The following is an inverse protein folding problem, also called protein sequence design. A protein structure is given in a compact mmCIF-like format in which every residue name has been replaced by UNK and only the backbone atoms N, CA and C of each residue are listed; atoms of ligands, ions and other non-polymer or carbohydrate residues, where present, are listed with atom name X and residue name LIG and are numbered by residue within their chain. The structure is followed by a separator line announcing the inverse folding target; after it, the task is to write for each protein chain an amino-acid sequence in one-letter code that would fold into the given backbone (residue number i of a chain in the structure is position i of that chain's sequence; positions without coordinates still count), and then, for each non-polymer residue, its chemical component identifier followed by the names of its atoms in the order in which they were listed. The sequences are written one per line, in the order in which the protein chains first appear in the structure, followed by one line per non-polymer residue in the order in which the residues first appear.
data_IF_488084015434
#
_entry.id   IF_488084015434
#
_cell.length_a   1.000
_cell.length_b   1.000
_cell.length_c   1.000
_cell.angle_alpha   90.00
_cell.angle_beta   90.00
_cell.angle_gamma   90.00
#
_symmetry.space_group_name_H-M   'P 1'
#
loop_
_entity.id
_entity.type
_entity.pdbx_description
1 polymer ?
#
# COMPACT_ATOMS: atom_id res chain seq x y z
N UNK A 1 -3.53 33.23 49.75
CA UNK A 1 -2.86 34.09 49.07
C UNK A 1 -3.60 35.18 47.94
N UNK A 2 -3.61 36.26 47.85
CA UNK A 2 -4.18 37.08 47.14
C UNK A 2 -3.47 37.27 45.25
N UNK A 3 -4.26 37.39 44.71
CA UNK A 3 -3.48 37.46 43.43
C UNK A 3 -2.85 38.96 43.24
N UNK A 4 -1.38 39.10 42.49
CA UNK A 4 -0.80 40.25 42.24
C UNK A 4 -0.73 40.76 41.32
N UNK A 5 -1.64 42.01 41.14
CA UNK A 5 -2.13 42.66 39.92
C UNK A 5 -0.51 42.78 39.01
N UNK A 6 0.59 42.85 39.60
CA UNK A 6 1.95 43.14 38.92
C UNK A 6 2.11 41.94 38.67
N UNK A 7 1.75 40.47 38.41
CA UNK A 7 2.05 39.82 37.54
C UNK A 7 1.74 39.76 36.14
N UNK A 8 0.61 40.50 35.89
CA UNK A 8 -0.04 40.74 34.67
C UNK A 8 0.82 41.55 33.48
N UNK A 9 1.77 42.69 34.12
CA UNK A 9 2.63 43.30 33.80
C UNK A 9 3.86 42.51 33.34
N UNK A 10 4.18 41.48 34.13
CA UNK A 10 5.49 41.00 34.15
C UNK A 10 5.33 39.74 33.08
N UNK A 11 3.85 39.17 33.32
CA UNK A 11 4.06 38.23 32.32
C UNK A 11 2.60 38.19 31.53
N UNK A 12 3.10 38.39 30.03
CA UNK A 12 2.08 39.43 29.15
C UNK A 12 0.72 38.26 28.94
N UNK A 13 1.11 36.79 28.91
CA UNK A 13 0.29 35.79 28.48
C UNK A 13 -0.96 35.31 29.61
N UNK A 14 -0.60 35.79 30.65
CA UNK A 14 -1.22 35.23 32.17
C UNK A 14 -2.47 36.31 32.55
N UNK A 15 -3.88 35.41 32.22
CA UNK A 15 -4.71 36.42 33.14
C UNK A 15 -5.50 35.96 34.11
N UNK A 16 -6.54 36.95 35.00
CA UNK A 16 -6.70 37.00 35.97
C UNK A 16 -8.54 36.97 35.89
N UNK A 17 -9.30 35.52 36.29
CA UNK A 17 -10.77 35.75 35.79
C UNK A 17 -11.04 36.29 38.03
N UNK A 18 -11.83 36.98 38.57
CA UNK A 18 -12.02 37.48 39.29
C UNK A 18 -13.43 37.06 39.86
N UNK A 19 -13.66 36.53 38.87
CA UNK A 19 -15.42 36.19 39.19
C UNK A 19 -15.22 34.53 39.70
N UNK A 20 -14.08 34.06 38.91
CA UNK A 20 -14.26 32.97 39.49
C UNK A 20 -12.71 32.27 40.23
N UNK A 21 -12.17 33.47 40.20
CA UNK A 21 -10.94 33.30 40.99
C UNK A 21 -10.00 32.17 40.64
N UNK A 22 -9.25 32.65 39.25
CA UNK A 22 -8.02 31.31 38.53
C UNK A 22 -7.53 32.52 38.09
N UNK A 23 -6.45 32.40 37.61
CA UNK A 23 -5.34 32.77 37.15
C UNK A 23 -4.91 31.86 35.71
N UNK A 24 -5.10 32.22 34.66
CA UNK A 24 -4.67 30.86 33.62
C UNK A 24 -4.02 31.81 32.38
N UNK A 25 -3.14 30.84 31.81
CA UNK A 25 -2.59 31.29 30.56
C UNK A 25 -3.21 31.17 28.62
N UNK A 26 -3.56 32.75 28.46
CA UNK A 26 -4.71 33.10 27.41
C UNK A 26 -3.79 31.99 26.56
N UNK A 27 -2.64 31.72 25.69
CA UNK A 27 -2.19 30.85 24.77
C UNK A 27 -2.70 29.29 24.84
N UNK A 28 -2.22 28.92 26.10
CA UNK A 28 -2.82 27.45 26.40
C UNK A 28 -4.34 27.29 26.76
N UNK A 29 -4.92 27.92 26.67
CA UNK A 29 -6.41 28.04 26.82
C UNK A 29 -6.64 28.09 25.12
N UNK A 30 -6.21 29.10 24.81
CA UNK A 30 -6.80 29.13 23.44
C UNK A 30 -6.33 28.45 22.18
N UNK A 31 -5.23 27.61 21.98
CA UNK A 31 -5.25 26.67 21.72
C UNK A 31 -5.49 24.89 22.59
N UNK A 32 -5.60 25.17 23.28
CA UNK A 32 -6.06 23.71 24.34
C UNK A 32 -5.08 23.00 24.21
N UNK A 33 -3.94 23.15 25.12
CA UNK A 33 -3.00 22.74 25.45
C UNK A 33 -2.93 22.31 26.55
N UNK A 34 -3.15 20.90 26.90
CA UNK A 34 -3.25 20.24 28.35
C UNK A 34 -2.30 19.30 28.52
N UNK A 35 -1.21 19.19 28.84
CA UNK A 35 -0.37 18.32 29.02
C UNK A 35 -0.42 17.17 30.28
N UNK A 36 -1.64 17.39 30.63
CA UNK A 36 -2.25 16.38 32.72
C UNK A 36 -1.08 16.70 33.25
N UNK A 37 -0.14 17.72 33.27
CA UNK A 37 0.67 17.91 34.60
C UNK A 37 -1.04 18.28 35.75
N UNK A 38 -0.67 17.50 36.45
CA UNK A 38 -1.66 17.29 37.75
C UNK A 38 -1.52 18.93 39.02
N UNK A 39 -0.85 19.35 38.94
CA UNK A 39 0.16 20.43 39.82
C UNK A 39 -0.24 21.79 39.31
N UNK A 40 0.09 22.04 37.73
CA UNK A 40 -0.26 23.54 37.55
C UNK A 40 -0.85 23.96 36.57
N UNK A 41 -1.76 23.39 36.21
CA UNK A 41 -2.73 23.33 34.51
C UNK A 41 -3.12 24.79 34.63
N UNK A 42 -2.46 25.73 33.84
CA UNK A 42 -3.36 27.02 33.38
C UNK A 42 -3.72 27.01 32.39
N UNK A 43 -4.06 25.70 31.99
CA UNK A 43 -5.06 25.75 30.60
C UNK A 43 -6.46 25.85 31.23
N UNK A 44 -7.11 24.43 32.28
CA UNK A 44 -7.95 24.89 32.78
C UNK A 44 -8.27 26.18 33.95
N UNK A 45 -7.06 26.68 34.12
CA UNK A 45 -6.45 27.85 35.20
C UNK A 45 -6.27 27.31 36.71
N UNK A 46 -5.73 28.27 37.39
CA UNK A 46 -5.41 27.46 38.77
C UNK A 46 -5.71 28.66 39.92
N UNK A 47 -6.38 27.94 40.46
CA UNK A 47 -6.51 29.42 42.43
C UNK A 47 -5.13 29.10 43.37
N UNK A 48 -4.18 28.48 42.65
CA UNK A 48 -3.38 28.82 43.93
C UNK A 48 -2.23 29.86 43.06
N UNK A 49 -2.48 30.99 43.63
CA UNK A 49 -1.56 32.38 43.44
C UNK A 49 -0.27 32.38 44.08
N UNK A 50 1.12 31.71 43.41
CA UNK A 50 2.57 31.36 43.61
C UNK A 50 2.91 31.91 42.61
N UNK A 51 4.07 32.35 43.10
CA UNK A 51 5.00 33.14 41.65
C UNK A 51 6.05 32.03 40.91
N UNK A 52 6.10 30.84 42.18
CA UNK A 52 6.70 29.69 42.04
C UNK A 52 5.81 28.77 40.44
N UNK A 53 4.81 29.07 40.61
CA UNK A 53 4.18 28.67 39.66
C UNK A 53 4.02 28.72 38.67
N UNK A 54 3.83 30.21 38.45
CA UNK A 54 3.93 30.59 37.03
C UNK A 54 5.56 30.98 36.46
N UNK A 55 6.08 30.77 37.12
CA UNK A 55 7.90 30.74 36.79
C UNK A 55 8.13 29.30 35.79
N UNK A 56 7.15 27.68 36.75
CA UNK A 56 7.27 26.58 36.22
C UNK A 56 6.69 26.64 35.05
N UNK A 57 5.14 26.96 35.07
CA UNK A 57 4.56 27.26 33.81
C UNK A 57 5.08 27.94 32.41
N UNK A 58 5.83 29.03 33.06
CA UNK A 58 6.58 29.42 31.46
C UNK A 58 7.44 28.67 30.98
N UNK A 59 7.99 28.12 32.12
CA UNK A 59 9.76 27.06 31.49
C UNK A 59 8.95 26.09 30.84
N UNK A 60 7.08 25.51 31.50
CA UNK A 60 6.48 24.62 30.78
C UNK A 60 6.63 23.98 29.31
N UNK A 61 6.39 22.74 28.89
CA UNK A 61 6.06 22.31 27.87
C UNK A 61 4.59 22.90 26.43
N UNK A 62 4.03 22.64 27.68
CA UNK A 62 2.73 23.38 27.84
C UNK A 62 2.33 24.94 27.47
N UNK A 63 3.31 25.93 27.26
CA UNK A 63 3.35 27.19 27.48
C UNK A 63 4.67 27.26 26.09
N UNK A 64 5.19 26.48 25.99
CA UNK A 64 6.64 26.89 24.97
C UNK A 64 5.52 26.55 23.44
N UNK A 65 4.55 25.03 23.56
CA UNK A 65 3.87 24.65 22.78
C UNK A 65 2.86 25.92 22.24
N UNK A 66 1.92 25.93 23.35
CA UNK A 66 1.03 26.73 23.20
C UNK A 66 1.57 28.46 22.39
N UNK A 67 2.47 28.56 23.06
CA UNK A 67 3.47 29.97 22.02
C UNK A 67 4.00 30.03 21.01
N UNK A 68 4.31 28.42 20.42
CA UNK A 68 4.38 28.26 19.00
C UNK A 68 3.43 28.05 18.55
N UNK A 69 2.35 27.14 18.68
CA UNK A 69 1.14 27.85 17.68
C UNK A 69 0.26 28.71 17.51
N UNK A 70 0.17 29.76 18.69
CA UNK A 70 0.11 31.13 18.30
C UNK A 70 0.78 32.01 17.16
N UNK A 71 2.60 31.44 17.14
CA UNK A 71 3.28 32.42 16.45
C UNK A 71 2.60 31.52 15.15
N UNK A 72 2.61 30.19 14.65
CA UNK A 72 2.23 29.56 13.63
C UNK A 72 0.66 29.82 12.85
N UNK A 73 -0.57 30.41 13.99
CA UNK A 73 -1.20 30.85 13.57
C UNK A 73 -1.25 32.41 13.17
N UNK A 74 -0.42 32.81 13.47
CA UNK A 74 -0.16 34.61 12.94
C UNK A 74 0.43 34.73 11.69
N UNK A 75 1.63 33.60 11.58
CA UNK A 75 2.61 33.42 10.24
C UNK A 75 2.30 33.35 9.52
N UNK A 76 1.93 34.36 8.24
CA UNK A 76 1.82 33.93 6.66
C UNK A 76 3.12 32.76 6.51
N UNK A 77 2.65 31.73 5.60
CA UNK A 77 3.39 30.81 5.04
C UNK A 77 5.03 31.29 4.33
N UNK A 78 6.24 31.81 5.13
CA UNK A 78 7.29 32.33 4.58
C UNK A 78 8.23 31.55 5.45
N UNK A 79 9.02 31.05 4.63
CA UNK A 79 10.46 29.71 4.82
C UNK A 79 10.99 30.55 6.55
N UNK A 80 11.86 31.73 6.63
CA UNK A 80 12.03 32.15 7.42
C UNK A 80 11.54 32.36 8.90
N UNK A 81 9.82 32.19 8.70
CA UNK A 81 9.12 32.27 10.05
C UNK A 81 9.17 30.69 10.61
N UNK A 82 9.58 30.02 9.58
CA UNK A 82 9.67 28.72 10.28
C UNK A 82 10.92 28.15 10.86
N UNK A 83 12.12 28.78 10.41
CA UNK A 83 13.42 28.43 10.83
C UNK A 83 13.44 29.21 12.27
N UNK A 84 12.78 30.38 12.38
CA UNK A 84 12.95 31.27 13.50
C UNK A 84 12.13 30.51 14.87
N UNK A 85 11.15 29.52 14.31
CA UNK A 85 10.42 28.88 15.05
C UNK A 85 11.46 27.48 15.89
N UNK A 86 11.74 26.75 14.92
CA UNK A 86 12.62 25.80 14.94
C UNK A 86 13.98 26.30 16.12
N UNK A 87 14.15 27.62 15.99
CA UNK A 87 15.58 27.96 16.55
C UNK A 87 15.08 28.34 17.79
N UNK A 88 13.69 28.44 18.20
CA UNK A 88 12.97 28.94 19.45
C UNK A 88 12.51 27.54 20.47
N UNK A 89 12.49 26.75 19.67
CA UNK A 89 12.22 25.18 20.22
C UNK A 89 13.28 24.78 20.81
N UNK A 90 13.37 24.03 22.54
CA UNK A 90 14.17 23.40 22.90
C UNK A 90 15.08 22.27 22.17
N UNK A 91 16.25 22.06 22.10
CA UNK A 91 16.92 20.56 21.62
C UNK A 91 16.12 19.50 22.03
N UNK A 92 15.73 19.45 22.77
CA UNK A 92 15.17 18.47 23.59
C UNK A 92 13.90 18.26 22.52
N UNK A 93 13.14 19.21 22.68
CA UNK A 93 12.01 18.88 22.23
C UNK A 93 11.98 18.47 20.47
N UNK A 94 12.96 19.05 19.86
CA UNK A 94 13.28 18.20 18.70
C UNK A 94 13.74 16.86 18.64
N UNK A 95 14.16 16.48 19.72
CA UNK A 95 15.22 15.25 19.45
C UNK A 95 13.80 14.25 19.36
N UNK A 96 12.75 14.86 20.88
CA UNK A 96 11.08 13.99 20.57
C UNK A 96 10.44 14.13 19.05
N UNK A 97 10.68 15.04 18.74
CA UNK A 97 9.99 15.36 17.35
C UNK A 97 10.69 13.77 16.25
N UNK A 98 11.64 14.15 16.52
CA UNK A 98 12.31 13.52 15.47
C UNK A 98 12.35 11.98 15.57
N UNK A 99 12.71 11.69 16.97
CA UNK A 99 11.94 10.07 17.02
C UNK A 99 10.69 10.01 17.06
N UNK A 100 9.52 10.51 16.87
CA UNK A 100 8.31 10.33 16.52
C UNK A 100 8.35 10.38 14.94
N UNK A 101 8.66 10.74 14.27
CA UNK A 101 8.57 10.67 12.55
C UNK A 101 9.43 9.38 12.75
N UNK A 102 10.43 9.19 13.21
CA UNK A 102 11.12 7.85 13.12
C UNK A 102 10.23 6.97 13.19
N UNK A 103 9.64 6.44 14.05
CA UNK A 103 8.64 5.76 14.40
C UNK A 103 7.19 5.64 13.19
N UNK A 104 6.46 6.89 12.77
CA UNK A 104 5.87 7.21 11.43
C UNK A 104 6.01 7.16 10.99
N UNK A 105 7.59 6.89 10.03
CA UNK A 105 8.60 6.26 8.88
C UNK A 105 8.44 4.93 9.22
N UNK A 106 8.30 4.39 9.69
CA UNK A 106 8.38 2.73 10.06
C UNK A 106 7.23 2.60 9.84
N UNK A 107 6.22 2.66 10.62
CA UNK A 107 4.95 2.76 9.87
C UNK A 107 4.21 2.71 8.48
N UNK A 108 4.73 3.65 8.05
CA UNK A 108 4.33 3.88 6.74
C UNK A 108 5.10 3.17 5.74
N UNK A 109 6.20 2.58 6.15
CA UNK A 109 7.32 1.81 5.30
C UNK A 109 6.59 0.53 5.19
N UNK A 110 6.43 -0.02 6.32
CA UNK A 110 5.61 -0.91 7.17
C UNK A 110 4.24 -1.72 6.29
N UNK A 111 3.36 -0.39 5.48
CA UNK A 111 2.08 -0.19 5.52
C UNK A 111 1.12 -0.46 6.75
N UNK A 112 1.18 -0.06 7.95
CA UNK A 112 0.70 -0.24 9.20
C UNK A 112 0.00 0.59 9.64
N UNK A 113 -1.16 0.15 9.96
CA UNK A 113 -2.45 1.38 10.65
C UNK A 113 -1.70 2.50 11.26
N UNK A 114 -2.32 3.70 10.84
CA UNK A 114 -1.92 4.98 11.83
C UNK A 114 -1.74 4.49 13.40
N UNK A 115 -3.11 3.97 13.96
CA UNK A 115 -3.52 3.34 15.31
C UNK A 115 -2.03 2.63 15.96
N UNK A 116 -1.17 2.17 14.79
CA UNK A 116 -0.05 1.24 15.74
C UNK A 116 0.86 2.46 16.39
N UNK A 117 1.10 3.89 15.69
CA UNK A 117 1.63 4.78 16.93
C UNK A 117 1.40 4.82 18.25
N UNK A 118 0.22 4.17 18.95
CA UNK A 118 0.00 4.14 19.94
C UNK A 118 1.26 3.16 20.73
N UNK A 119 0.87 2.18 20.53
CA UNK A 119 1.52 1.00 21.10
C UNK A 119 3.14 0.87 20.49
N UNK A 120 3.66 1.53 19.44
CA UNK A 120 5.02 1.83 18.96
C UNK A 120 5.31 2.91 19.95
N UNK A 121 5.09 3.19 20.31
CA UNK A 121 5.35 4.77 21.28
C UNK A 121 5.70 4.27 23.11
N UNK A 122 4.29 3.41 23.40
CA UNK A 122 4.73 2.65 24.66
C UNK A 122 6.03 1.69 24.25
N UNK A 123 6.46 1.61 23.65
CA UNK A 123 7.77 0.10 22.98
C UNK A 123 8.57 1.19 23.13
N UNK A 124 8.79 2.28 23.18
CA UNK A 124 9.48 3.27 22.94
C UNK A 124 10.12 3.92 23.97
N UNK A 125 8.98 4.58 25.05
CA UNK A 125 9.42 4.35 26.67
C UNK A 125 10.22 3.53 27.18
N UNK A 126 9.57 2.00 26.69
CA UNK A 126 10.22 0.84 27.43
C UNK A 126 11.38 0.81 27.30
N UNK A 127 12.01 1.04 26.03
CA UNK A 127 13.38 0.98 25.67
C UNK A 127 14.07 2.34 26.18
N UNK A 128 13.68 3.22 27.21
CA UNK A 128 14.16 4.65 27.41
C UNK A 128 14.43 5.37 26.58
N UNK A 129 13.73 5.73 25.60
CA UNK A 129 14.02 6.75 24.37
C UNK A 129 12.42 7.97 24.54
N UNK A 130 13.75 8.79 24.85
CA UNK A 130 12.90 9.91 25.35
C UNK A 130 11.97 10.42 24.21
N UNK A 131 10.66 9.95 23.70
CA UNK A 131 9.75 11.04 22.87
C UNK A 131 8.25 11.74 23.38
N UNK A 132 8.62 12.32 24.38
CA UNK A 132 7.28 12.98 25.25
C UNK A 132 6.01 12.39 25.21
N UNK A 133 5.18 13.24 25.87
CA UNK A 133 3.86 12.54 26.11
C UNK A 133 3.45 12.95 24.36
N UNK A 134 2.99 13.64 23.79
CA UNK A 134 2.79 14.27 22.86
C UNK A 134 2.62 13.60 21.44
N UNK A 135 1.89 13.70 20.50
CA UNK A 135 1.54 12.83 18.86
C UNK A 135 1.25 11.31 19.03
N UNK A 136 1.17 10.78 20.52
CA UNK A 136 0.78 9.21 20.44
C UNK A 136 -0.24 8.83 20.01
N UNK A 137 -1.00 9.81 18.55
CA UNK A 137 -2.47 9.25 18.20
C UNK A 137 -2.31 9.30 16.69
N UNK A 138 -3.37 8.21 16.17
CA UNK A 138 -3.61 8.23 14.57
C UNK A 138 -3.97 9.57 14.25
N UNK A 139 -4.18 10.62 15.01
CA UNK A 139 -4.41 12.07 13.64
C UNK A 139 -2.86 12.79 13.72
N UNK A 140 -2.23 12.71 14.88
CA UNK A 140 -0.79 12.73 14.81
C UNK A 140 0.09 11.65 13.30
N UNK A 141 -0.19 10.95 13.85
CA UNK A 141 0.67 9.82 13.25
C UNK A 141 0.15 10.70 11.28
N UNK A 142 -0.80 10.70 11.18
CA UNK A 142 -1.35 10.53 9.86
C UNK A 142 -0.48 12.12 9.46
N UNK A 143 -0.15 13.18 9.98
CA UNK A 143 0.28 14.72 9.69
C UNK A 143 1.64 14.42 9.54
N UNK A 144 2.19 13.57 10.38
CA UNK A 144 3.62 12.77 10.27
C UNK A 144 3.87 12.43 9.29
N UNK A 145 3.01 11.42 9.15
CA UNK A 145 3.14 10.61 7.62
C UNK A 145 2.91 11.38 6.19
N UNK A 146 1.98 12.38 6.00
CA UNK A 146 1.96 13.34 5.21
C UNK A 146 3.07 14.12 4.85
N UNK A 147 4.13 14.63 5.97
CA UNK A 147 4.97 15.53 5.58
C UNK A 147 5.74 15.07 5.05
N UNK A 148 6.62 13.96 5.86
CA UNK A 148 7.27 12.57 5.21
C UNK A 148 7.10 12.66 4.06
N UNK A 149 5.92 12.42 3.15
CA UNK A 149 5.19 12.13 2.08
C UNK A 149 5.40 13.07 1.35
N UNK A 150 5.41 14.24 1.69
CA UNK A 150 5.80 15.53 1.16
C UNK A 150 7.12 15.94 0.90
N UNK A 151 7.90 15.46 1.68
CA UNK A 151 9.55 15.53 1.60
C UNK A 151 9.50 14.55 0.25
N UNK A 152 9.28 13.55 0.07
CA UNK A 152 9.34 12.75 -0.65
C UNK A 152 9.58 13.09 -1.99
N UNK A 153 8.11 13.57 -1.89
CA UNK A 153 7.81 13.91 -3.39
C UNK A 153 8.60 15.32 -3.85
N UNK A 154 8.91 16.07 -3.16
CA UNK A 154 9.63 16.73 -3.57
C UNK A 154 11.39 16.34 -4.16
N UNK A 155 11.82 15.62 -3.34
CA UNK A 155 12.93 14.71 -3.45
C UNK A 155 12.96 14.45 -5.12
N UNK A 156 11.63 13.39 -5.17
CA UNK A 156 11.14 12.93 -6.34
C UNK A 156 11.15 14.19 -7.63
N UNK A 157 10.52 15.02 -7.28
CA UNK A 157 10.29 15.99 -8.40
C UNK A 157 11.47 16.58 -8.70
N UNK A 158 12.67 16.92 -7.97
CA UNK A 158 13.92 17.58 -8.31
C UNK A 158 14.80 16.43 -9.02
N UNK A 159 14.44 15.06 -8.85
CA UNK A 159 15.07 14.00 -9.67
C UNK A 159 14.92 13.99 -11.16
N UNK A 160 13.21 14.29 -11.47
CA UNK A 160 12.46 14.60 -12.58
C UNK A 160 13.03 15.98 -13.23
N UNK A 161 12.94 16.75 -12.74
CA UNK A 161 13.23 17.96 -13.01
C UNK A 161 14.78 18.28 -13.87
N UNK A 162 16.10 17.24 -13.42
CA UNK A 162 17.01 16.82 -13.19
C UNK A 162 17.30 15.52 -14.37
N UNK A 163 16.40 15.11 -14.45
CA UNK A 163 16.42 13.43 -15.43
C UNK A 163 15.73 14.22 -17.36
N UNK A 164 16.76 13.45 -17.96
CA UNK A 164 16.42 14.09 -19.25
C UNK A 164 14.77 13.18 -20.10
N UNK A 165 14.85 12.43 -19.02
CA UNK A 165 13.66 11.75 -19.70
C UNK A 165 13.05 10.40 -18.74
N UNK A 166 11.78 10.87 -18.93
CA UNK A 166 10.65 9.65 -17.96
C UNK A 166 9.96 8.99 -18.91
N UNK A 167 9.04 8.03 -18.12
CA UNK A 167 7.95 7.18 -18.79
C UNK A 167 6.76 6.87 -17.49
N UNK A 168 5.78 6.97 -17.99
CA UNK A 168 4.58 6.77 -16.78
C UNK A 168 3.97 4.98 -17.21
N UNK A 169 3.99 4.68 -15.95
CA UNK A 169 3.60 3.23 -15.96
C UNK A 169 1.93 3.73 -14.98
N UNK A 170 1.28 2.98 -15.74
CA UNK A 170 -0.30 3.07 -15.12
C UNK A 170 -1.12 1.93 -14.41
N UNK A 171 -1.32 1.52 -13.71
CA UNK A 171 -1.82 -0.43 -13.20
C UNK A 171 -3.45 0.13 -12.48
N UNK A 172 -4.21 -0.33 -12.50
CA UNK A 172 -5.93 -0.29 -12.28
C UNK A 172 -5.23 -1.50 -11.19
N UNK A 173 -6.35 -1.39 -10.04
CA UNK A 173 -6.78 -1.59 -8.80
C UNK A 173 -7.99 -1.56 -8.52
N UNK A 174 -9.03 -2.54 -8.53
CA UNK A 174 -10.18 -2.35 -7.94
C UNK A 174 -10.62 -2.79 -6.88
N UNK A 175 -11.24 -1.90 -5.74
CA UNK A 175 -11.01 -2.45 -4.34
C UNK A 175 -12.67 -3.11 -4.19
N UNK A 176 -12.95 -4.11 -2.87
CA UNK A 176 -14.17 -4.85 -2.99
C UNK A 176 -15.74 -4.04 -2.41
N UNK A 177 -15.30 -2.42 -2.90
CA UNK A 177 -16.48 -1.46 -2.93
C UNK A 177 -16.80 -1.48 -4.04
N UNK A 178 -16.34 -1.83 -5.32
CA UNK A 178 -16.47 -1.21 -6.65
C UNK A 178 -15.74 0.16 -6.82
N UNK A 179 -14.78 0.50 -6.31
CA UNK A 179 -14.33 2.01 -6.45
C UNK A 179 -13.04 1.26 -7.59
N UNK A 180 -12.70 1.68 -8.41
CA UNK A 180 -11.74 1.58 -9.73
C UNK A 180 -10.51 2.68 -8.79
N UNK A 181 -9.19 2.55 -9.01
CA UNK A 181 -8.07 3.34 -8.73
C UNK A 181 -6.86 3.13 -10.01
N UNK A 182 -6.32 4.15 -10.42
CA UNK A 182 -4.99 3.77 -10.79
C UNK A 182 -3.80 4.51 -9.96
N UNK A 183 -2.95 3.47 -9.72
CA UNK A 183 -1.87 3.15 -9.29
C UNK A 183 -0.91 4.11 -10.64
N UNK A 184 0.03 5.25 -10.39
CA UNK A 184 0.57 6.22 -11.01
C UNK A 184 1.91 6.06 -10.57
N UNK A 185 3.09 5.43 -11.57
CA UNK A 185 4.48 5.02 -11.91
C UNK A 185 5.06 6.11 -12.50
N UNK A 186 6.65 6.75 -12.29
CA UNK A 186 7.28 7.46 -13.25
C UNK A 186 8.56 6.67 -12.84
N UNK A 187 8.56 6.00 -14.30
CA UNK A 187 10.10 5.43 -14.42
C UNK A 187 11.56 6.18 -15.25
N UNK A 188 12.57 6.64 -14.53
CA UNK A 188 13.38 7.52 -14.79
C UNK A 188 14.84 6.94 -14.91
N UNK A 189 15.76 7.62 -15.44
CA UNK A 189 16.99 7.21 -15.40
C UNK A 189 17.90 8.71 -14.46
N UNK A 190 18.37 8.53 -13.40
CA UNK A 190 19.43 9.53 -12.86
C UNK A 190 20.25 9.00 -12.04
N UNK A 191 21.86 9.99 -12.60
CA UNK A 191 23.30 9.21 -12.23
C UNK A 191 23.30 7.96 -12.54
N UNK A 192 23.07 7.78 -13.90
CA UNK A 192 23.78 6.21 -13.85
C UNK A 192 22.67 4.82 -13.12
N UNK A 193 21.71 5.23 -12.75
CA UNK A 193 21.08 4.44 -12.64
C UNK A 193 19.27 4.46 -12.80
N UNK A 194 18.69 3.33 -13.26
CA UNK A 194 16.75 3.29 -13.38
C UNK A 194 16.84 3.03 -12.15
N UNK A 195 15.76 4.30 -11.83
CA UNK A 195 14.63 4.58 -11.22
C UNK A 195 13.02 4.11 -11.37
N UNK A 196 12.44 3.67 -10.37
CA UNK A 196 10.65 3.42 -10.60
C UNK A 196 10.15 3.82 -9.27
N UNK A 197 9.74 5.06 -9.40
CA UNK A 197 8.69 5.58 -7.71
C UNK A 197 7.18 5.49 -8.33
N UNK A 198 6.42 4.81 -7.47
CA UNK A 198 5.10 5.34 -7.24
C UNK A 198 5.09 7.05 -7.57
N UNK A 199 4.14 7.68 -7.58
CA UNK A 199 3.63 9.03 -7.61
C UNK A 199 2.74 9.21 -6.87
N UNK A 200 1.30 8.42 -6.71
CA UNK A 200 0.31 8.25 -6.34
C UNK A 200 -1.03 7.14 -7.06
N UNK A 201 -2.12 7.11 -5.40
CA UNK A 201 -3.31 6.40 -6.28
C UNK A 201 -4.32 7.40 -6.46
N UNK A 202 -5.03 7.16 -7.17
CA UNK A 202 -6.04 7.94 -7.71
C UNK A 202 -7.07 7.50 -7.98
N UNK A 203 -8.25 7.53 -7.00
CA UNK A 203 -9.69 6.86 -7.18
C UNK A 203 -10.37 7.40 -8.44
N UNK A 204 -10.86 6.40 -9.50
CA UNK A 204 -11.56 6.43 -10.71
C UNK A 204 -12.87 6.08 -10.97
N UNK A 205 -13.52 7.08 -11.13
CA UNK A 205 -15.42 7.03 -11.09
C UNK A 205 -15.81 6.48 -12.08
N UNK A 206 -15.30 7.17 -13.38
CA UNK A 206 -15.47 5.87 -14.59
C UNK A 206 -14.21 5.44 -15.61
N UNK A 207 -14.40 3.91 -15.69
CA UNK A 207 -13.72 3.02 -16.40
C UNK A 207 -13.00 3.43 -18.15
N UNK A 208 -13.55 5.11 -18.05
CA UNK A 208 -13.15 5.04 -19.62
C UNK A 208 -12.38 5.92 -19.53
N UNK A 209 -11.02 5.80 -21.08
CA UNK A 209 -9.93 6.21 -21.06
C UNK A 209 -9.65 8.12 -20.52
N UNK A 210 -10.78 8.76 -20.86
CA UNK A 210 -10.29 10.21 -20.68
C UNK A 210 -10.12 10.15 -19.22
N UNK A 211 -11.09 9.94 -18.48
CA UNK A 211 -11.35 9.50 -16.87
C UNK A 211 -10.02 8.90 -16.75
N UNK A 212 -9.79 8.05 -16.49
CA UNK A 212 -8.39 7.26 -16.55
C UNK A 212 -6.87 8.34 -16.63
N UNK A 213 -7.12 8.91 -18.11
CA UNK A 213 -5.98 9.63 -18.21
C UNK A 213 -6.06 11.36 -17.72
N UNK A 214 -7.01 11.86 -17.20
CA UNK A 214 -7.12 12.81 -16.25
C UNK A 214 -7.15 12.37 -14.85
N UNK A 215 -7.29 11.69 -13.93
CA UNK A 215 -6.48 10.78 -13.27
C UNK A 215 -4.57 10.34 -13.22
N UNK A 216 -4.76 10.23 -14.06
CA UNK A 216 -2.91 9.94 -13.97
C UNK A 216 -2.85 11.43 -13.99
N UNK A 217 -3.02 12.25 -14.82
CA UNK A 217 -2.62 13.75 -15.32
C UNK A 217 -2.63 14.59 -13.69
N UNK A 218 -3.80 14.25 -12.65
CA UNK A 218 -4.09 15.06 -11.70
C UNK A 218 -3.07 14.30 -10.59
N UNK A 219 -2.60 12.87 -10.76
CA UNK A 219 -1.82 12.28 -9.61
C UNK A 219 -0.38 13.07 -9.81
N UNK A 220 0.20 13.32 -11.66
CA UNK A 220 1.41 14.16 -11.35
C UNK A 220 0.83 15.93 -10.76
N UNK A 221 -0.11 15.85 -10.85
CA UNK A 221 -0.21 17.31 -10.28
C UNK A 221 -0.46 17.76 -8.98
N UNK A 222 -0.91 16.69 -8.29
CA UNK A 222 -1.15 16.56 -6.92
C UNK A 222 -0.27 16.60 -6.06
N UNK A 223 0.43 15.42 -6.53
CA UNK A 223 1.85 14.87 -5.81
C UNK A 223 3.40 15.77 -5.86
N UNK A 224 3.42 15.97 -7.22
CA UNK A 224 4.53 16.54 -8.14
C UNK A 224 4.62 17.37 -8.55
N UNK A 225 3.65 18.68 -8.24
CA UNK A 225 2.85 19.72 -9.23
C UNK A 225 3.58 20.01 -10.78
N UNK A 226 3.37 18.56 -11.32
CA UNK A 226 3.71 18.46 -12.67
C UNK A 226 2.92 18.88 -13.82
N UNK A 227 2.27 19.50 -14.44
CA UNK A 227 1.60 19.76 -15.56
C UNK A 227 2.26 19.20 -16.53
N UNK A 228 1.37 17.91 -17.42
CA UNK A 228 2.05 17.51 -18.90
C UNK A 228 1.69 18.58 -19.79
N UNK A 229 0.32 19.34 -19.72
CA UNK A 229 0.15 20.26 -20.71
C UNK A 229 1.23 21.29 -20.74
N UNK A 230 2.28 21.32 -19.74
CA UNK A 230 3.41 22.49 -19.81
C UNK A 230 4.40 21.47 -20.83
N UNK A 231 5.38 22.54 -21.66
CA UNK A 231 6.13 21.87 -22.80
C UNK A 231 7.12 21.54 -22.15
N UNK A 232 7.95 21.91 -20.70
CA UNK A 232 8.97 21.34 -20.26
C UNK A 232 8.69 19.57 -19.72
N UNK A 233 7.76 19.66 -19.18
CA UNK A 233 6.98 18.30 -18.84
C UNK A 233 6.73 17.69 -20.11
N UNK A 234 6.10 17.56 -20.72
CA UNK A 234 5.50 17.04 -22.44
C UNK A 234 6.60 16.52 -23.28
N UNK A 235 7.89 17.48 -23.11
CA UNK A 235 9.07 17.24 -24.03
C UNK A 235 9.86 15.54 -22.84
N UNK A 236 9.84 15.43 -22.11
CA UNK A 236 10.46 14.78 -21.20
C UNK A 236 9.85 13.30 -21.20
N UNK A 237 8.30 13.26 -21.54
CA UNK A 237 7.86 12.05 -21.17
C UNK A 237 8.33 11.26 -22.81
N UNK A 238 8.65 9.70 -22.67
CA UNK A 238 8.64 9.11 -24.00
C UNK A 238 8.15 7.69 -24.01
N UNK A 239 7.80 7.55 -22.81
CA UNK A 239 7.21 6.02 -22.81
C UNK A 239 5.66 6.12 -21.87
N UNK A 240 4.63 4.96 -21.79
CA UNK A 240 3.73 4.68 -21.34
C UNK A 240 3.57 3.53 -21.38
N UNK A 241 3.45 2.87 -19.96
CA UNK A 241 2.90 0.81 -19.84
C UNK A 241 1.95 0.84 -19.20
N UNK A 242 1.39 0.18 -18.94
CA UNK A 242 0.14 -0.19 -19.32
C UNK A 242 -0.25 -2.04 -19.35
N UNK A 243 -1.46 -2.49 -18.53
CA UNK A 243 -1.53 -3.64 -18.46
C UNK A 243 -2.49 -4.44 -19.63
N UNK A 244 -2.16 -3.68 -20.38
CA UNK A 244 -3.11 -3.42 -21.93
C UNK A 244 -4.22 -3.29 -22.23
N UNK A 245 -5.36 -3.45 -21.32
CA UNK A 245 -6.73 -3.21 -20.98
C UNK A 245 -7.04 -2.19 -22.56
N UNK A 246 -8.19 -2.53 -23.10
CA UNK A 246 -8.85 -1.70 -24.35
C UNK A 246 -8.80 0.21 -23.62
N UNK A 247 -9.13 0.08 -22.73
CA UNK A 247 -9.25 1.51 -22.21
C UNK A 247 -7.89 2.40 -22.23
N UNK A 248 -6.97 1.69 -21.95
CA UNK A 248 -5.61 1.89 -22.17
C UNK A 248 -4.60 1.98 -23.23
N UNK A 249 -4.57 1.23 -23.77
CA UNK A 249 -3.92 0.42 -25.27
C UNK A 249 -4.74 0.75 -26.73
N UNK A 250 -6.20 0.96 -26.43
CA UNK A 250 -7.41 0.84 -27.74
C UNK A 250 -6.52 2.12 -28.86
N UNK A 251 -6.99 1.55 -30.42
CA UNK A 251 -6.80 2.60 -31.17
C UNK A 251 -7.59 3.91 -31.49
N UNK A 252 -8.58 3.75 -30.79
CA UNK A 252 -9.74 4.74 -31.11
C UNK A 252 -9.21 5.55 -29.79
N UNK A 253 -9.58 5.16 -28.92
CA UNK A 253 -9.87 5.73 -27.21
C UNK A 253 -9.01 5.68 -26.47
N UNK A 254 -8.05 4.98 -26.66
CA UNK A 254 -7.12 4.69 -25.09
C UNK A 254 -6.01 5.68 -24.44
N UNK A 255 -5.53 5.34 -23.51
CA UNK A 255 -4.91 6.82 -22.83
C UNK A 255 -4.07 6.58 -22.95
N UNK A 256 -3.31 5.47 -23.53
CA UNK A 256 -2.11 5.65 -25.27
C UNK A 256 -1.63 6.14 -26.06
N UNK A 257 -2.92 6.85 -26.49
CA UNK A 257 -3.59 7.80 -27.84
C UNK A 257 -3.36 8.67 -27.19
N UNK A 258 -4.41 9.34 -25.97
CA UNK A 258 -4.87 10.53 -25.61
C UNK A 258 -3.61 11.07 -24.59
N UNK A 259 -2.34 10.42 -24.53
CA UNK A 259 -0.55 11.11 -23.93
C UNK A 259 -0.28 11.48 -25.41
N UNK A 260 -0.48 10.88 -26.43
CA UNK A 260 0.40 10.61 -27.56
C UNK A 260 -0.05 12.22 -28.29
N UNK A 261 -1.49 12.84 -28.14
CA UNK A 261 -1.75 13.77 -28.07
C UNK A 261 -0.92 15.14 -27.60
N UNK A 262 -0.52 14.80 -26.07
CA UNK A 262 0.54 15.44 -25.45
C UNK A 262 1.35 15.84 -25.86
N UNK A 263 2.14 14.37 -26.21
CA UNK A 263 3.55 14.01 -26.50
C UNK A 263 3.54 13.14 -27.90
N UNK A 264 3.49 13.50 -29.37
CA UNK A 264 3.05 12.45 -30.01
C UNK A 264 4.61 11.54 -29.90
N UNK A 265 5.79 11.59 -29.55
CA UNK A 265 6.69 10.62 -29.75
C UNK A 265 6.48 9.52 -28.20
N UNK A 266 5.64 9.32 -27.49
CA UNK A 266 5.20 8.59 -26.57
C UNK A 266 5.13 7.46 -26.67
N UNK A 267 5.77 6.20 -26.33
CA UNK A 267 5.93 4.99 -26.68
C UNK A 267 5.00 4.14 -25.77
N UNK A 268 3.86 3.58 -26.76
CA UNK A 268 2.90 3.40 -25.43
C UNK A 268 4.13 1.39 -25.43
N UNK A 269 3.85 0.70 -24.08
CA UNK A 269 4.32 -0.52 -24.17
C UNK A 269 3.37 -1.68 -23.41
N UNK A 270 2.96 -2.51 -23.61
CA UNK A 270 1.84 -3.79 -22.75
C UNK A 270 2.91 -4.39 -22.02
N UNK A 271 2.10 -4.16 -20.76
CA UNK A 271 2.90 -5.24 -20.18
C UNK A 271 3.08 -6.42 -20.69
N UNK A 272 4.37 -6.87 -20.83
CA UNK A 272 5.18 -8.37 -21.40
C UNK A 272 4.24 -9.62 -20.52
N UNK A 273 4.50 -8.90 -19.07
CA UNK A 273 3.89 -10.15 -18.18
C UNK A 273 2.82 -10.53 -18.78
N UNK A 274 1.46 -9.62 -18.73
CA UNK A 274 0.03 -10.05 -18.59
C UNK A 274 -0.03 -10.30 -20.15
N UNK A 275 0.54 -9.55 -21.42
CA UNK A 275 0.73 -10.00 -22.61
C UNK A 275 0.88 -11.56 -22.54
N UNK A 276 1.83 -11.93 -22.56
CA UNK A 276 2.46 -13.36 -22.67
C UNK A 276 1.35 -14.49 -21.91
N UNK A 277 0.73 -14.00 -20.84
CA UNK A 277 -0.32 -14.86 -20.08
C UNK A 277 -1.81 -14.66 -20.85
N UNK A 278 -1.78 -13.96 -21.63
CA UNK A 278 -2.63 -14.01 -22.55
C UNK A 278 -2.60 -15.18 -24.38
N UNK A 279 -1.37 -15.05 -24.25
CA UNK A 279 -1.08 -15.36 -25.66
C UNK A 279 -1.26 -16.85 -25.04
N UNK A 280 -0.50 -17.56 -24.04
CA UNK A 280 -0.70 -18.83 -22.85
C UNK A 280 -2.05 -19.50 -23.05
N UNK A 281 -2.51 -17.99 -22.43
CA UNK A 281 -5.00 -18.75 -22.55
C UNK A 281 -5.33 -18.98 -24.00
N UNK A 282 -5.18 -18.24 -25.28
CA UNK A 282 -5.37 -17.95 -26.07
C UNK A 282 -4.57 -19.68 -26.66
N UNK A 283 -3.77 -19.90 -26.68
CA UNK A 283 -2.96 -21.06 -27.36
C UNK A 283 -4.02 -22.25 -27.09
N UNK A 284 -4.19 -22.31 -25.49
CA UNK A 284 -4.32 -23.64 -24.82
C UNK A 284 -6.17 -24.06 -24.80
N UNK A 285 -6.35 -22.64 -24.94
CA UNK A 285 -8.06 -22.45 -25.20
C UNK A 285 -8.81 -23.57 -26.32
N UNK A 286 -8.21 -23.60 -27.30
CA UNK A 286 -8.52 -24.65 -28.70
C UNK A 286 -8.83 -26.05 -27.81
N UNK A 287 -7.80 -26.21 -26.94
CA UNK A 287 -6.84 -27.93 -26.93
C UNK A 287 -8.04 -28.18 -25.75
N UNK A 288 -9.41 -29.11 -25.94
CA UNK A 288 -9.86 -29.84 -25.43
C UNK A 288 -9.69 -30.43 -24.07
N UNK A 289 -8.54 -31.47 -24.70
CA UNK A 289 -7.92 -32.03 -23.28
C UNK A 289 -7.27 -30.95 -22.11
N UNK A 290 -7.06 -29.72 -22.36
CA UNK A 290 -6.87 -28.53 -21.50
C UNK A 290 -8.15 -28.33 -20.92
N UNK A 291 -9.25 -27.63 -21.47
CA UNK A 291 -10.19 -27.21 -21.14
C UNK A 291 -10.90 -28.33 -19.61
N UNK A 292 -10.77 -29.45 -19.91
CA UNK A 292 -11.64 -31.18 -19.37
C UNK A 292 -10.31 -31.34 -17.94
N UNK A 293 -8.89 -30.49 -18.17
CA UNK A 293 -8.24 -30.86 -17.13
C UNK A 293 -8.24 -29.56 -16.38
N UNK A 294 -8.90 -28.33 -16.71
CA UNK A 294 -8.59 -27.22 -15.66
C UNK A 294 -9.95 -27.28 -14.74
N UNK A 295 -10.78 -28.06 -16.04
CA UNK A 295 -12.73 -27.97 -14.92
C UNK A 295 -12.00 -29.56 -13.99
N UNK A 296 -11.28 -30.11 -14.29
CA UNK A 296 -11.29 -31.40 -13.06
C UNK A 296 -10.21 -30.68 -11.78
N UNK A 297 -9.13 -30.12 -12.51
CA UNK A 297 -8.45 -29.21 -11.47
C UNK A 297 -9.50 -28.25 -10.21
N UNK A 298 -10.02 -27.37 -10.27
CA UNK A 298 -11.34 -26.65 -10.31
C UNK A 298 -12.23 -27.26 -8.95
N UNK A 299 -12.62 -28.76 -9.86
CA UNK A 299 -13.60 -29.63 -8.97
C UNK A 299 -12.93 -30.12 -8.16
N UNK A 300 -12.20 -30.38 -8.43
CA UNK A 300 -10.81 -31.02 -6.93
C UNK A 300 -10.80 -30.12 -6.39
N UNK A 301 -10.40 -28.76 -6.34
CA UNK A 301 -10.11 -27.59 -5.66
C UNK A 301 -11.36 -27.19 -4.83
N UNK A 302 -12.74 -27.39 -4.86
CA UNK A 302 -13.66 -27.08 -4.55
C UNK A 302 -14.24 -28.14 -4.03
N UNK A 303 -14.20 -29.20 -4.04
CA UNK A 303 -14.71 -30.67 -3.34
C UNK A 303 -13.74 -30.75 -1.80
N UNK A 304 -12.70 -30.29 -1.53
CA UNK A 304 -12.11 -29.92 -0.61
C UNK A 304 -11.68 -28.37 0.18
N UNK A 305 -11.84 -27.86 -0.51
CA UNK A 305 -11.93 -26.71 0.03
C UNK A 305 -13.33 -26.30 0.67
N UNK A 306 -14.29 -26.70 0.09
CA UNK A 306 -15.80 -26.58 0.87
C UNK A 306 -16.13 -27.31 1.95
N UNK A 307 -15.78 -28.21 2.33
CA UNK A 307 -15.42 -29.20 2.66
C UNK A 307 -14.64 -29.84 3.39
N UNK A 308 -14.28 -29.17 5.02
CA UNK A 308 -13.70 -29.51 6.16
C UNK A 308 -13.69 -30.87 6.26
N UNK A 309 -14.83 -31.70 5.90
CA UNK A 309 -14.79 -32.86 6.11
C UNK A 309 -14.15 -33.91 5.35
N UNK A 310 -13.87 -33.69 4.10
CA UNK A 310 -13.29 -34.12 3.25
C UNK A 310 -11.76 -33.87 2.97
N UNK A 311 -11.18 -32.40 3.50
CA UNK A 311 -10.50 -32.02 3.30
C UNK A 311 -9.15 -32.64 4.61
N UNK A 312 -10.36 -33.46 6.07
CA UNK A 312 -9.45 -33.88 7.10
C UNK A 312 -9.44 -35.26 6.63
N UNK A 313 -10.65 -36.08 5.85
CA UNK A 313 -10.51 -37.63 4.96
C UNK A 313 -9.33 -37.62 4.38
N UNK A 314 -8.88 -36.52 3.28
CA UNK A 314 -7.85 -36.79 2.46
C UNK A 314 -6.48 -36.53 3.05
N UNK A 315 -6.43 -36.40 4.52
CA UNK A 315 -5.27 -35.73 5.17
C UNK A 315 -5.29 -37.54 6.10
N UNK A 316 -6.15 -38.06 6.16
CA UNK A 316 -6.01 -39.83 7.01
C UNK A 316 -5.65 -40.44 5.46
N UNK A 317 -5.99 -40.01 4.38
CA UNK A 317 -5.65 -40.79 3.66
C UNK A 317 -3.75 -40.67 2.90
N UNK A 318 -3.42 -39.48 3.22
CA UNK A 318 -2.04 -39.44 3.02
C UNK A 318 -0.96 -40.43 4.12
N UNK A 319 -1.95 -40.21 5.26
CA UNK A 319 -1.28 -41.29 6.25
C UNK A 319 -1.21 -42.82 6.24
N UNK A 320 -2.34 -43.05 5.55
CA UNK A 320 -2.69 -44.48 5.32
C UNK A 320 -1.42 -44.79 4.42
N UNK A 321 -1.35 -44.30 3.37
CA UNK A 321 -0.29 -43.98 2.14
C UNK A 321 1.31 -43.78 2.68
N UNK A 322 1.15 -42.87 3.70
CA UNK A 322 2.47 -42.71 4.22
C UNK A 322 3.68 -41.70 3.03
N UNK A 323 2.41 -40.86 3.05
CA UNK A 323 2.50 -39.66 2.15
C UNK A 323 2.46 -38.26 2.50
N UNK A 324 3.49 -37.09 2.14
CA UNK A 324 3.11 -35.89 2.76
C UNK A 324 1.73 -35.20 1.95
N UNK A 325 1.42 -34.56 3.29
CA UNK A 325 0.02 -33.81 2.93
C UNK A 325 -0.14 -32.89 1.94
N UNK A 326 -0.21 -32.79 0.79
CA UNK A 326 -0.61 -31.36 -0.20
C UNK A 326 -2.12 -31.37 -0.51
N UNK A 327 -2.65 -30.49 -0.07
CA UNK A 327 -4.27 -30.00 -0.09
C UNK A 327 -4.71 -29.37 -1.65
N UNK A 328 -5.48 -29.88 -2.74
CA UNK A 328 -5.40 -29.30 -3.63
C UNK A 328 -5.97 -27.81 -3.75
N UNK A 329 -4.57 -27.22 -4.74
CA UNK A 329 -4.76 -25.45 -4.48
C UNK A 329 -5.74 -24.60 -5.92
N UNK A 330 -6.63 -23.77 -5.47
CA UNK A 330 -7.02 -22.68 -6.65
C UNK A 330 -6.15 -22.30 -7.54
N UNK A 331 -6.94 -22.20 -8.94
CA UNK A 331 -5.97 -22.05 -9.95
C UNK A 331 -6.65 -20.66 -10.21
N UNK A 332 -6.08 -20.04 -11.26
CA UNK A 332 -6.94 -18.36 -11.70
C UNK A 332 -6.00 -17.37 -10.83
N UNK A 333 -6.35 -16.25 -11.36
CA UNK A 333 -6.18 -14.29 -10.59
C UNK A 333 -5.02 -14.50 -11.52
N UNK A 334 -4.47 -13.31 -10.92
CA UNK A 334 -3.15 -12.37 -11.33
C UNK A 334 -2.31 -13.25 -11.57
N UNK A 335 -1.72 -14.53 -11.14
CA UNK A 335 -0.73 -14.79 -11.16
C UNK A 335 -1.17 -16.68 -11.54
N UNK A 336 -2.19 -17.16 -12.43
CA UNK A 336 -2.69 -17.90 -12.61
C UNK A 336 -1.76 -19.18 -13.68
N UNK A 337 -0.97 -18.72 -14.07
CA UNK A 337 0.20 -19.73 -14.62
C UNK A 337 1.14 -20.35 -13.07
N UNK A 338 1.57 -19.88 -12.17
CA UNK A 338 2.12 -20.18 -11.16
C UNK A 338 1.39 -20.90 -9.86
N UNK A 339 -0.11 -20.33 -10.38
CA UNK A 339 -0.91 -21.27 -9.65
C UNK A 339 -1.34 -22.81 -10.36
N UNK A 340 -1.48 -22.37 -11.82
CA UNK A 340 -1.71 -24.42 -12.61
C UNK A 340 -0.86 -24.73 -12.40
N UNK A 341 0.72 -24.37 -12.43
CA UNK A 341 1.47 -25.20 -11.54
C UNK A 341 1.68 -25.86 -10.74
N UNK A 342 1.58 -25.20 -9.34
CA UNK A 342 1.05 -25.48 -8.18
C UNK A 342 -0.31 -26.57 -8.22
N UNK A 343 -1.13 -25.88 -8.82
CA UNK A 343 -2.46 -27.24 -8.66
C UNK A 343 -2.22 -28.51 -9.40
N UNK A 344 -1.27 -28.13 -10.65
CA UNK A 344 -0.66 -29.79 -11.25
C UNK A 344 0.15 -30.43 -10.50
N UNK A 345 1.64 -29.70 -10.30
CA UNK A 345 1.92 -30.52 -8.90
C UNK A 345 1.48 -30.96 -7.82
N UNK A 346 0.67 -30.74 -7.58
CA UNK A 346 -0.32 -30.79 -6.40
C UNK A 346 -0.98 -32.72 -6.70
N UNK A 347 -1.94 -31.77 -7.74
CA UNK A 347 -2.41 -33.45 -8.59
C UNK A 347 -1.87 -34.45 -8.65
N UNK A 348 -0.29 -34.59 -9.27
CA UNK A 348 0.08 -35.45 -9.80
C UNK A 348 0.97 -35.79 -8.60
N UNK A 349 1.14 -35.46 -7.28
CA UNK A 349 1.58 -35.59 -5.80
C UNK A 349 1.26 -36.42 -5.17
N UNK A 350 -0.46 -35.88 -5.45
CA UNK A 350 -1.09 -36.29 -4.66
C UNK A 350 -2.24 -37.67 -4.88
N UNK A 351 -1.87 -38.02 -6.28
CA UNK A 351 -2.32 -38.84 -6.90
C UNK A 351 -3.38 -39.93 -6.60
N UNK A 352 -2.45 -40.60 -5.78
CA UNK A 352 -2.70 -42.09 -4.81
C UNK A 352 -3.87 -41.83 -4.11
N UNK A 353 -3.65 -40.58 -2.92
CA UNK A 353 -4.02 -40.19 -2.11
C UNK A 353 -5.44 -39.46 -2.29
N UNK A 354 -5.86 -39.09 -3.44
CA UNK A 354 -6.82 -38.18 -4.07
C UNK A 354 -7.88 -39.91 -4.64
N UNK A 355 -7.03 -40.57 -5.36
CA UNK A 355 -8.23 -41.93 -5.66
C UNK A 355 -8.38 -42.64 -5.06
N UNK A 356 -7.44 -42.33 -3.68
CA UNK A 356 -8.03 -43.74 -2.18
C UNK A 356 -9.48 -42.80 -2.00
N UNK A 357 -9.35 -41.99 -1.55
CA UNK A 357 -10.17 -41.11 -0.67
C UNK A 357 -11.29 -41.06 -1.39
N UNK A 358 -11.41 -40.85 -2.87
CA UNK A 358 -12.92 -40.73 -3.79
C UNK A 358 -13.63 -41.61 -3.74
N UNK A 359 -12.40 -43.28 -4.02
CA UNK A 359 -12.68 -44.63 -4.17
C UNK A 359 -13.58 -45.00 -3.00
N UNK A 360 -13.02 -44.83 -2.00
CA UNK A 360 -13.84 -44.86 -0.54
C UNK A 360 -15.16 -44.25 -0.47
N UNK A 361 -15.75 -43.16 -1.32
CA UNK A 361 -17.05 -42.18 -1.31
C UNK A 361 -17.41 -43.00 -2.05
N UNK A 362 -16.66 -43.12 -3.70
CA UNK A 362 -17.69 -44.11 -4.44
C UNK A 362 -18.44 -45.42 -3.73
N UNK A 363 -17.41 -45.67 -3.15
CA UNK A 363 -18.30 -47.37 -2.71
C UNK A 363 -19.51 -47.54 -1.59
N UNK A 364 -19.38 -45.65 -0.93
CA UNK A 364 -20.71 -45.42 0.22
C UNK A 364 -22.06 -44.26 -0.79
N UNK A 365 -23.18 -45.57 -0.89
CA UNK A 365 -24.32 -44.68 -1.63
C UNK A 365 -24.76 -44.15 -0.66
N UNK A 366 -24.61 -43.87 0.49
CA UNK A 366 -25.22 -42.71 1.35
C UNK A 366 -24.68 -41.21 1.17
N UNK A 367 -23.48 -41.04 0.55
CA UNK A 367 -22.73 -39.81 0.35
C UNK A 367 -23.51 -38.96 -0.93
N UNK A 368 -24.31 -37.72 -0.06
CA UNK A 368 -25.09 -36.78 -1.15
C UNK A 368 -23.78 -36.03 -2.31
N UNK A 369 -22.71 -36.53 -2.34
CA UNK A 369 -21.99 -36.24 -3.61
C UNK A 369 -21.54 -37.17 -4.20
N UNK A 370 -22.57 -38.50 -4.09
CA UNK A 370 -21.72 -39.54 -5.29
C UNK A 370 -21.44 -39.79 -6.72
N UNK A 371 -22.73 -38.90 -6.94
CA UNK A 371 -22.57 -38.18 -8.84
C UNK A 371 -21.73 -37.89 -8.91
N UNK A 372 -21.00 -36.43 -8.51
CA UNK A 372 -19.56 -35.65 -8.25
C UNK A 372 -18.66 -36.81 -8.28
N UNK A 373 -18.62 -37.30 -7.48
CA UNK A 373 -16.86 -38.48 -6.92
C UNK A 373 -17.53 -39.45 -8.47
N UNK A 374 -18.36 -40.08 -8.93
CA UNK A 374 -18.39 -41.02 -9.97
C UNK A 374 -18.07 -40.18 -10.99
N UNK A 375 -17.96 -38.51 -11.30
CA UNK A 375 -17.36 -37.81 -12.54
C UNK A 375 -16.26 -37.58 -12.65
N UNK A 376 -15.68 -37.37 -10.97
CA UNK A 376 -14.16 -36.81 -10.88
C UNK A 376 -13.67 -38.04 -11.26
N UNK A 377 -13.77 -38.98 -10.61
CA UNK A 377 -13.15 -40.07 -11.04
C UNK A 377 -12.53 -40.75 -11.91
N UNK A 378 -14.14 -41.12 -13.16
CA UNK A 378 -13.87 -40.97 -14.33
C UNK A 378 -12.87 -40.29 -15.11
N UNK A 379 -12.54 -39.45 -14.72
CA UNK A 379 -11.61 -38.30 -15.74
C UNK A 379 -10.23 -38.24 -14.88
N UNK A 380 -10.32 -38.65 -13.63
CA UNK A 380 -9.08 -38.80 -13.25
C UNK A 380 -8.37 -40.37 -13.97
N UNK A 381 -9.34 -41.06 -14.27
CA UNK A 381 -8.51 -42.64 -14.34
C UNK A 381 -8.90 -42.61 -15.85
N UNK A 382 -8.75 -41.64 -16.89
CA UNK A 382 -8.82 -41.56 -17.95
C UNK A 382 -7.21 -41.24 -18.22
N UNK A 383 -6.75 -42.01 -19.10
CA UNK A 383 -5.14 -41.70 -19.20
C UNK A 383 -4.82 -41.17 -20.01
N UNK A 384 -5.55 -40.40 -20.62
CA UNK A 384 -5.47 -39.00 -21.47
C UNK A 384 -5.27 -37.57 -20.83
N UNK A 385 -6.36 -37.83 -19.90
CA UNK A 385 -5.62 -36.76 -18.58
C UNK A 385 -4.62 -36.72 -17.95
N UNK A 386 -4.62 -38.21 -17.93
CA UNK A 386 -3.04 -38.45 -16.65
C UNK A 386 -1.74 -38.22 -17.44
N UNK A 387 -1.92 -38.41 -18.79
CA UNK A 387 -0.71 -38.07 -19.94
C UNK A 387 -0.51 -36.87 -20.39
N UNK A 388 -1.79 -36.04 -20.17
CA UNK A 388 -1.75 -34.21 -20.95
C UNK A 388 -1.43 -33.41 -19.86
N UNK A 389 -1.90 -34.15 -18.27
CA UNK A 389 -1.23 -33.22 -16.84
C UNK A 389 0.38 -33.54 -16.81
N UNK A 390 0.84 -34.33 -17.16
CA UNK A 390 2.09 -34.37 -17.05
C UNK A 390 2.78 -33.62 -18.25
N UNK A 391 2.66 -33.77 -19.31
CA UNK A 391 3.05 -32.94 -20.30
C UNK A 391 2.85 -31.45 -20.04
N UNK A 392 1.62 -31.31 -19.91
CA UNK A 392 1.66 -29.77 -19.52
C UNK A 392 2.08 -29.38 -18.14
N UNK A 393 2.36 -30.00 -17.11
CA UNK A 393 3.41 -29.78 -16.43
C UNK A 393 4.73 -29.17 -16.49
N UNK A 394 5.26 -30.41 -17.61
CA UNK A 394 6.85 -29.91 -18.02
C UNK A 394 6.40 -28.08 -19.20
N UNK A 395 5.64 -28.33 -20.00
CA UNK A 395 5.38 -27.09 -20.87
C UNK A 395 5.47 -25.38 -19.41
N UNK A 396 4.41 -25.94 -18.66
CA UNK A 396 4.01 -24.84 -17.73
C UNK A 396 5.16 -24.61 -16.68
N UNK A 397 6.28 -25.97 -16.68
CA UNK A 397 7.48 -25.40 -15.67
C UNK A 397 8.68 -24.37 -16.74
N UNK A 398 8.19 -24.52 -18.02
CA UNK A 398 9.18 -23.45 -18.88
C UNK A 398 8.53 -22.39 -19.15
N UNK A 399 7.15 -22.41 -19.23
CA UNK A 399 6.93 -20.94 -19.58
C UNK A 399 6.83 -20.26 -18.11
N UNK A 400 6.73 -20.52 -17.00
CA UNK A 400 6.94 -20.40 -15.64
C UNK A 400 8.41 -19.26 -15.32
N UNK A 401 9.42 -20.10 -16.37
CA UNK A 401 10.82 -19.00 -16.33
C UNK A 401 10.81 -17.90 -17.25
N UNK A 402 9.99 -18.18 -18.15
CA UNK A 402 10.02 -16.82 -18.75
C UNK A 402 8.77 -16.18 -18.23
N UNK A 403 7.73 -16.20 -17.48
CA UNK A 403 7.08 -15.52 -16.81
C UNK A 403 7.67 -14.51 -15.95
N UNK A 404 8.70 -15.17 -15.08
CA UNK A 404 9.88 -14.67 -13.82
C UNK A 404 9.84 -13.63 -14.31
N UNK A 405 10.89 -13.98 -15.63
CA UNK A 405 11.97 -12.51 -16.49
C UNK A 405 10.84 -11.64 -16.99
N UNK A 406 9.85 -11.59 -17.01
CA UNK A 406 8.71 -10.11 -17.79
C UNK A 406 8.21 -9.82 -16.37
N UNK A 407 8.71 -10.10 -14.80
CA UNK A 407 8.07 -9.95 -13.55
C UNK A 407 9.37 -9.41 -13.09
N UNK A 408 10.42 -9.33 -13.49
CA UNK A 408 11.86 -9.29 -12.26
C UNK A 408 11.73 -7.33 -13.20
N UNK A 409 11.79 -6.66 -12.09
CA UNK A 409 11.89 -5.52 -12.06
C UNK A 409 13.16 -4.70 -12.59
N UNK A 410 14.49 -5.71 -12.34
CA UNK A 410 15.82 -5.12 -13.19
C UNK A 410 15.92 -5.55 -14.69
N UNK A 411 14.73 -6.68 -15.18
CA UNK A 411 14.71 -7.25 -16.36
C UNK A 411 14.44 -5.49 -17.40
N UNK A 412 15.26 -5.68 -18.95
CA UNK A 412 15.18 -4.85 -19.55
C UNK A 412 13.85 -5.02 -20.71
N UNK A 413 13.48 -4.52 -21.75
CA UNK A 413 13.14 -4.76 -22.72
C UNK A 413 13.77 -6.15 -23.71
N UNK A 414 15.00 -5.38 -24.05
CA UNK A 414 16.13 -6.22 -24.74
C UNK A 414 15.90 -7.65 -24.24
N UNK A 415 15.77 -7.57 -22.89
CA UNK A 415 16.61 -9.12 -21.86
C UNK A 415 14.83 -10.14 -22.82
N UNK A 416 13.97 -9.79 -21.83
CA UNK A 416 12.90 -10.13 -22.68
C UNK A 416 13.00 -10.54 -23.76
N UNK A 417 13.17 -9.89 -24.80
CA UNK A 417 13.18 -10.12 -26.13
C UNK A 417 14.14 -11.35 -26.67
N UNK A 418 15.59 -11.60 -25.92
CA UNK A 418 16.68 -12.60 -25.70
C UNK A 418 16.07 -13.76 -25.20
N UNK A 419 14.88 -14.16 -23.99
CA UNK A 419 14.42 -15.52 -23.96
C UNK A 419 13.68 -15.92 -24.62
#
# INVERSE_FOLDING_TARGET
HQFLKTWLTKYPWLKYDGKKGIMFCALCRKHNVNLGENIHNFCSGSDIFKLEFINIHQSSEAHAWASCMEAASNATGDQASTEQMLKSMSKVTLGRIENIFRTCHAIAKCGRPFTDIDWMCKLDDMKGVDIGSMFRNGKSARTFIHYIAEVERRALKEKLEKCKFFSLISDGVADNAIKEAAVVYVRFAYKGKVHCQIVGVQSVDKSDASTVKNAIVKTLQINLQLNLSSQDWSRKLVGFGSDGAEVMVGENNGVAKLLKEIQPCVQSVHCFAHRLELAYKEALKSIQLYTTLIGLLQNIYYFYHNSPLNKTNLKSTYETLKLRPAIPSRIGGTRWLSRLQTALQILLKSYPAILLHMSKLQGDPSTSHHQKVKGLLKLLLKMEVVKFSHFLLDIINVLNILSRVTQDRNSSIADIFST
#
